data_IF_501978321232
#
_entry.id   IF_501978321232
#
_cell.length_a   1.000
_cell.length_b   1.000
_cell.length_c   1.000
_cell.angle_alpha   90.00
_cell.angle_beta   90.00
_cell.angle_gamma   90.00
#
_symmetry.space_group_name_H-M   'P 1'
#
loop_
_entity.id
_entity.type
_entity.pdbx_description
1 polymer ?
#
# COMPACT_ATOMS: atom_id res chain seq x y z
N UNK A 1 16.76 10.95 44.44
CA UNK A 1 16.40 10.23 42.92
C UNK A 1 17.25 10.92 41.81
N UNK A 2 17.71 9.91 41.40
CA UNK A 2 17.72 9.68 40.17
C UNK A 2 17.20 8.79 38.99
N UNK A 3 17.26 9.61 38.46
CA UNK A 3 17.08 8.91 36.48
C UNK A 3 16.35 7.73 36.14
N UNK A 4 14.91 8.06 36.30
CA UNK A 4 14.47 7.44 35.04
C UNK A 4 14.80 7.72 34.18
N UNK A 5 15.63 6.47 33.18
CA UNK A 5 16.06 5.75 32.25
C UNK A 5 15.21 5.49 31.35
N UNK A 6 14.62 5.64 30.06
CA UNK A 6 13.01 5.25 29.69
C UNK A 6 14.00 3.72 28.84
N UNK A 7 13.05 3.03 29.86
CA UNK A 7 12.87 1.47 29.43
C UNK A 7 11.98 1.63 28.17
N UNK A 8 13.05 1.26 26.77
CA UNK A 8 12.36 0.60 25.62
C UNK A 8 11.84 -0.37 26.04
N UNK A 9 10.50 -0.16 26.50
CA UNK A 9 9.67 -1.64 25.87
C UNK A 9 9.69 -2.83 25.08
N UNK A 10 10.41 -4.06 25.13
CA UNK A 10 10.37 -4.63 24.01
C UNK A 10 9.11 -5.53 23.95
N UNK A 11 8.62 -5.79 22.78
CA UNK A 11 7.62 -6.74 22.50
C UNK A 11 7.66 -8.46 22.78
N UNK A 12 9.06 -8.61 22.28
CA UNK A 12 9.32 -9.93 23.10
C UNK A 12 10.91 -9.96 23.35
N UNK A 13 10.51 -11.08 24.69
CA UNK A 13 11.80 -11.72 25.25
C UNK A 13 11.81 -13.26 25.68
N UNK A 14 12.60 -13.95 25.32
CA UNK A 14 13.16 -15.40 25.74
C UNK A 14 14.63 -15.22 27.09
N UNK A 15 14.36 -15.79 28.02
CA UNK A 15 15.41 -15.93 28.69
C UNK A 15 15.44 -17.41 29.31
N UNK A 16 17.26 -18.14 28.93
CA UNK A 16 17.17 -19.19 29.18
C UNK A 16 18.72 -19.57 30.09
N UNK A 17 19.23 -20.27 30.28
CA UNK A 17 20.46 -20.92 30.65
C UNK A 17 21.07 -22.06 30.12
N UNK A 18 21.62 -22.21 29.30
CA UNK A 18 22.85 -22.73 28.28
C UNK A 18 23.78 -23.22 28.78
N UNK A 19 24.30 -24.50 28.97
CA UNK A 19 25.36 -25.20 29.06
C UNK A 19 26.45 -25.46 28.18
N UNK A 20 27.28 -24.86 28.07
CA UNK A 20 28.23 -24.81 26.62
C UNK A 20 29.45 -25.72 26.67
N UNK A 21 29.15 -26.88 26.53
CA UNK A 21 30.43 -28.03 26.56
C UNK A 21 31.45 -28.07 25.56
N UNK A 22 31.51 -27.51 24.34
CA UNK A 22 32.38 -27.33 23.43
C UNK A 22 32.46 -25.83 22.71
N UNK A 23 33.25 -25.35 22.19
CA UNK A 23 33.13 -24.20 21.50
C UNK A 23 31.56 -24.53 20.32
N UNK A 24 30.63 -22.93 20.25
CA UNK A 24 30.03 -22.62 19.87
C UNK A 24 29.81 -21.46 19.12
N UNK A 25 28.54 -21.69 18.59
CA UNK A 25 28.34 -20.36 17.72
C UNK A 25 26.72 -20.07 17.81
N UNK A 26 26.59 -18.91 17.70
CA UNK A 26 24.82 -18.25 17.42
C UNK A 26 24.64 -18.54 15.90
N UNK A 27 23.76 -19.06 15.28
CA UNK A 27 23.06 -18.99 13.77
C UNK A 27 22.22 -18.91 13.82
N UNK A 28 22.11 -17.67 12.56
CA UNK A 28 20.63 -16.66 12.77
C UNK A 28 20.41 -16.95 11.60
N UNK A 29 19.47 -17.51 11.59
CA UNK A 29 18.86 -18.29 9.98
C UNK A 29 16.93 -17.45 9.36
N UNK A 30 16.57 -17.26 8.65
CA UNK A 30 15.14 -16.96 7.96
C UNK A 30 14.71 -18.43 8.37
N UNK A 31 13.11 -18.23 9.22
CA UNK A 31 12.83 -19.43 9.43
C UNK A 31 10.91 -18.44 8.89
N UNK A 32 10.05 -19.90 8.72
CA UNK A 32 8.43 -19.54 8.23
C UNK A 32 7.79 -20.36 9.34
N UNK A 33 6.54 -19.87 9.99
CA UNK A 33 6.32 -18.35 10.01
C UNK A 33 5.79 -18.75 12.08
N UNK A 34 7.36 -18.86 12.35
CA UNK A 34 7.40 -18.55 14.09
C UNK A 34 9.15 -18.07 14.36
N UNK A 35 9.22 -17.58 15.10
CA UNK A 35 10.66 -17.59 16.33
C UNK A 35 10.33 -19.06 16.69
N UNK A 36 11.98 -19.40 16.26
CA UNK A 36 12.29 -20.76 16.88
C UNK A 36 13.48 -20.50 17.18
N UNK A 37 13.94 -21.39 18.59
CA UNK A 37 15.15 -21.05 19.26
C UNK A 37 15.60 -22.56 19.83
N UNK A 38 16.10 -23.40 19.01
CA UNK A 38 17.07 -24.34 18.65
C UNK A 38 18.59 -24.55 19.72
N UNK A 39 18.68 -25.20 20.43
CA UNK A 39 19.93 -25.37 21.11
C UNK A 39 20.35 -27.23 20.94
N UNK A 40 21.35 -26.77 20.33
CA UNK A 40 22.63 -27.68 20.36
C UNK A 40 23.63 -28.05 21.05
N UNK A 41 24.59 -28.43 21.03
CA UNK A 41 25.81 -29.01 21.92
C UNK A 41 26.49 -27.72 20.94
N UNK A 42 26.58 -27.89 19.72
CA UNK A 42 27.22 -27.21 18.54
C UNK A 42 27.32 -25.57 18.27
N UNK A 43 25.52 -25.66 18.68
CA UNK A 43 25.25 -24.07 18.25
C UNK A 43 24.04 -23.66 18.93
N UNK A 44 23.71 -21.86 19.28
CA UNK A 44 22.62 -21.80 19.71
C UNK A 44 21.79 -20.81 18.00
N UNK A 45 20.65 -22.27 17.32
CA UNK A 45 20.05 -21.52 16.17
C UNK A 45 18.87 -20.79 17.00
N UNK A 46 18.86 -19.64 16.28
CA UNK A 46 17.83 -19.15 16.26
C UNK A 46 17.04 -18.41 14.55
N UNK A 47 16.09 -19.01 14.40
CA UNK A 47 15.02 -18.55 12.93
C UNK A 47 13.85 -17.53 13.54
N UNK A 48 13.72 -16.48 12.93
CA UNK A 48 12.35 -15.73 12.65
C UNK A 48 11.74 -15.55 11.16
N UNK A 49 10.97 -15.31 11.46
CA UNK A 49 9.66 -14.99 10.21
C UNK A 49 10.41 -13.53 9.24
N UNK A 50 11.75 -12.67 10.16
CA UNK A 50 11.76 -11.50 9.27
C UNK A 50 13.67 -11.37 9.00
N UNK A 51 13.71 -10.88 7.84
CA UNK A 51 15.09 -10.09 7.91
C UNK A 51 15.03 -9.54 6.98
N UNK A 52 15.80 -8.50 7.27
CA UNK A 52 15.71 -7.05 6.89
C UNK A 52 16.69 -7.41 5.58
N UNK A 53 17.30 -7.92 5.41
CA UNK A 53 18.10 -8.49 3.72
C UNK A 53 18.07 -9.64 3.89
N UNK A 54 17.64 -10.07 2.10
CA UNK A 54 17.33 -11.47 2.25
C UNK A 54 18.68 -11.75 1.25
N UNK A 55 19.49 -10.73 1.39
CA UNK A 55 21.11 -11.52 0.59
C UNK A 55 21.65 -12.27 0.96
N UNK A 56 21.90 -12.54 2.65
CA UNK A 56 22.63 -13.89 3.33
C UNK A 56 21.10 -13.99 3.94
N UNK A 57 20.83 -15.35 3.26
CA UNK A 57 19.67 -16.17 4.41
C UNK A 57 20.40 -16.73 5.83
N UNK A 58 21.76 -16.35 6.30
CA UNK A 58 22.45 -17.04 7.55
C UNK A 58 23.38 -16.11 8.02
N UNK A 59 23.52 -16.35 9.24
CA UNK A 59 24.32 -15.08 9.63
C UNK A 59 25.20 -16.39 11.02
N UNK A 60 26.40 -16.19 11.32
CA UNK A 60 27.01 -16.84 11.69
C UNK A 60 27.75 -15.94 12.84
N UNK A 61 27.66 -15.77 14.26
CA UNK A 61 28.23 -14.93 15.22
C UNK A 61 29.31 -16.22 16.37
N UNK A 62 30.23 -15.80 16.80
CA UNK A 62 31.12 -17.10 17.70
C UNK A 62 30.43 -16.14 18.68
N UNK A 63 30.54 -17.24 19.62
CA UNK A 63 30.27 -17.29 21.52
C UNK A 63 31.19 -17.08 22.65
N UNK A 64 31.27 -16.74 23.32
CA UNK A 64 32.92 -16.55 24.40
C UNK A 64 33.40 -18.15 24.27
N UNK A 65 34.82 -18.27 24.59
CA UNK A 65 35.59 -19.63 24.62
C UNK A 65 34.88 -19.79 25.90
N UNK A 66 35.27 -19.50 26.75
CA UNK A 66 34.90 -20.61 27.77
C UNK A 66 34.07 -21.12 28.68
N UNK A 67 34.35 -22.56 28.66
CA UNK A 67 32.96 -23.18 28.70
C UNK A 67 32.54 -23.63 29.74
N UNK A 68 31.21 -23.70 30.02
CA UNK A 68 30.09 -23.41 31.21
C UNK A 68 28.78 -22.98 30.99
N UNK A 69 28.13 -22.44 32.29
CA UNK A 69 26.75 -22.46 32.09
C UNK A 69 26.70 -20.69 31.62
N UNK A 70 25.51 -20.61 30.89
CA UNK A 70 25.53 -19.02 30.26
C UNK A 70 24.34 -18.91 30.43
N UNK A 71 23.85 -17.65 31.24
CA UNK A 71 22.08 -17.02 30.94
C UNK A 71 22.34 -16.70 29.66
N UNK A 72 21.66 -16.30 28.87
CA UNK A 72 21.18 -15.90 27.51
C UNK A 72 19.58 -15.17 27.24
N UNK A 73 19.50 -13.94 26.82
CA UNK A 73 18.09 -13.50 26.54
C UNK A 73 17.95 -13.00 25.22
N UNK A 74 16.84 -13.42 24.80
CA UNK A 74 16.53 -12.92 23.05
C UNK A 74 15.76 -11.97 23.23
N UNK A 75 16.17 -11.11 22.63
CA UNK A 75 15.13 -9.66 22.73
C UNK A 75 14.54 -8.93 21.58
N UNK A 76 13.28 -8.94 21.26
CA UNK A 76 13.02 -8.46 19.89
C UNK A 76 12.33 -7.08 20.45
N UNK A 77 12.42 -5.99 19.40
CA UNK A 77 11.88 -4.43 19.72
C UNK A 77 10.96 -4.56 17.66
N UNK A 78 9.77 -4.50 17.82
CA UNK A 78 8.72 -4.22 16.76
C UNK A 78 9.12 -2.74 16.26
N UNK A 79 9.37 -1.71 16.93
CA UNK A 79 9.00 -0.12 16.77
C UNK A 79 10.56 -0.26 16.07
N UNK A 80 11.82 -0.78 16.54
CA UNK A 80 13.19 -0.48 15.77
C UNK A 80 13.16 -2.04 14.86
N UNK A 81 12.90 -2.64 14.72
CA UNK A 81 12.83 -3.82 14.24
C UNK A 81 14.21 -4.88 14.45
N UNK A 82 14.69 -4.65 15.29
CA UNK A 82 16.07 -4.60 16.07
C UNK A 82 15.69 -6.49 16.92
N UNK A 83 16.34 -7.39 16.68
CA UNK A 83 16.85 -8.94 17.48
C UNK A 83 18.34 -8.69 17.97
N UNK A 84 18.38 -8.57 19.35
CA UNK A 84 19.45 -8.35 20.04
C UNK A 84 19.77 -9.93 20.81
N UNK A 85 20.69 -10.28 21.01
CA UNK A 85 21.03 -11.23 22.17
C UNK A 85 21.84 -11.41 22.60
N UNK A 86 21.52 -10.94 24.27
CA UNK A 86 22.67 -11.09 25.19
C UNK A 86 23.44 -12.48 25.98
N UNK A 87 24.19 -12.73 25.40
CA UNK A 87 24.92 -14.07 26.24
C UNK A 87 25.87 -13.64 26.92
N UNK A 88 25.42 -14.25 28.32
CA UNK A 88 26.60 -13.92 29.21
C UNK A 88 26.72 -12.58 29.25
N UNK A 89 27.91 -11.99 28.71
CA UNK A 89 28.23 -10.32 29.05
C UNK A 89 28.66 -10.03 27.92
N UNK A 90 28.43 -11.21 26.85
CA UNK A 90 28.05 -9.97 25.07
C UNK A 90 27.27 -9.76 24.90
N UNK A 91 26.73 -9.02 24.32
CA UNK A 91 25.56 -8.33 23.38
C UNK A 91 25.59 -8.73 21.95
N UNK A 92 24.61 -9.01 21.34
CA UNK A 92 24.75 -9.17 19.72
C UNK A 92 23.98 -8.70 19.38
N UNK A 93 23.87 -8.00 18.41
CA UNK A 93 23.20 -7.35 17.30
C UNK A 93 23.09 -8.50 16.36
N UNK A 94 21.23 -8.87 15.82
CA UNK A 94 21.37 -10.07 14.99
C UNK A 94 20.77 -9.63 13.59
N UNK A 95 21.48 -9.38 12.80
CA UNK A 95 20.99 -9.55 11.14
C UNK A 95 21.03 -7.79 11.13
N UNK A 96 22.10 -7.02 11.76
CA UNK A 96 22.07 -5.89 11.39
C UNK A 96 23.20 -5.28 10.47
N UNK A 97 24.33 -6.17 10.73
CA UNK A 97 26.17 -5.89 10.24
C UNK A 97 27.06 -6.82 9.85
N UNK A 98 27.14 -7.01 8.34
CA UNK A 98 28.15 -8.46 7.87
C UNK A 98 29.41 -8.07 8.32
N UNK A 99 30.04 -7.23 9.26
CA UNK A 99 31.10 -6.93 9.57
C UNK A 99 31.56 -8.04 10.56
N UNK A 100 30.61 -8.74 11.48
CA UNK A 100 30.20 -9.27 12.27
C UNK A 100 30.29 -11.30 12.43
N UNK A 101 29.40 -11.23 10.83
CA UNK A 101 29.23 -12.40 10.69
C UNK A 101 30.56 -13.37 9.99
N UNK A 102 30.85 -14.25 10.22
CA UNK A 102 31.76 -15.17 9.53
C UNK A 102 31.47 -15.51 8.07
N UNK A 103 32.13 -15.17 7.11
CA UNK A 103 32.39 -15.88 5.70
C UNK A 103 32.23 -17.20 5.56
N UNK A 104 31.46 -17.49 4.87
CA UNK A 104 30.53 -19.29 4.70
C UNK A 104 31.86 -19.72 3.99
N UNK A 105 32.72 -20.91 4.76
CA UNK A 105 33.40 -21.98 4.29
C UNK A 105 32.32 -22.88 4.10
N UNK A 106 32.07 -23.95 2.70
CA UNK A 106 31.57 -25.03 2.58
C UNK A 106 31.35 -25.74 3.66
N UNK A 107 30.45 -25.75 4.58
CA UNK A 107 29.84 -26.58 5.29
C UNK A 107 28.62 -26.41 5.55
N UNK A 108 27.91 -27.02 4.58
CA UNK A 108 26.33 -27.54 4.87
C UNK A 108 26.36 -28.80 3.80
N UNK A 109 25.72 -29.53 5.07
CA UNK A 109 25.34 -30.67 4.84
C UNK A 109 25.01 -32.35 6.00
N UNK A 110 23.93 -32.45 6.81
CA UNK A 110 24.18 -33.86 7.56
C UNK A 110 25.25 -33.91 8.45
N UNK A 111 25.58 -33.36 9.63
CA UNK A 111 25.87 -33.45 10.74
C UNK A 111 24.94 -33.55 11.94
N UNK A 112 24.79 -35.02 12.09
CA UNK A 112 23.54 -35.29 13.50
C UNK A 112 23.85 -34.11 14.58
N UNK A 113 23.06 -32.86 14.94
CA UNK A 113 23.26 -32.07 15.84
C UNK A 113 22.53 -32.46 17.48
N UNK A 114 23.70 -32.64 17.99
CA UNK A 114 23.43 -32.87 19.52
C UNK A 114 22.50 -31.86 20.22
N UNK A 115 21.15 -32.38 20.25
CA UNK A 115 19.88 -31.96 20.94
C UNK A 115 20.55 -31.36 22.03
N UNK A 116 20.41 -30.14 22.91
CA UNK A 116 20.97 -29.89 24.20
C UNK A 116 19.38 -29.20 24.82
N UNK A 117 19.59 -29.17 25.96
CA UNK A 117 18.24 -28.55 26.78
C UNK A 117 18.84 -27.42 27.02
N UNK A 118 17.84 -26.32 26.74
CA UNK A 118 17.90 -25.07 27.58
C UNK A 118 17.26 -24.89 29.27
N UNK A 119 17.34 -24.67 30.21
CA UNK A 119 17.33 -24.99 31.36
C UNK A 119 16.82 -23.75 32.15
N UNK A 120 16.05 -23.31 32.89
CA UNK A 120 15.07 -21.68 33.72
C UNK A 120 14.91 -20.92 32.61
N UNK A 121 13.78 -21.76 32.09
CA UNK A 121 13.65 -20.74 30.07
C UNK A 121 12.49 -19.88 30.96
N UNK A 122 12.12 -18.83 30.32
CA UNK A 122 11.27 -17.76 30.53
C UNK A 122 10.71 -16.98 29.40
N UNK A 123 9.44 -16.85 28.96
CA UNK A 123 9.05 -15.52 27.83
C UNK A 123 7.96 -14.88 28.47
N UNK A 124 8.34 -13.30 27.80
CA UNK A 124 7.18 -12.61 27.83
C UNK A 124 7.22 -12.25 26.06
N UNK A 125 5.99 -11.80 25.96
CA UNK A 125 5.07 -11.23 24.84
C UNK A 125 4.53 -9.34 25.24
N UNK A 126 4.21 -8.51 24.19
CA UNK A 126 4.09 -7.56 24.80
C UNK A 126 2.40 -7.70 24.88
N UNK A 127 2.72 -6.85 26.33
CA UNK A 127 1.22 -6.76 27.49
C UNK A 127 1.65 -7.73 27.96
N UNK A 128 2.02 -9.12 28.14
CA UNK A 128 2.11 -10.18 29.06
C UNK A 128 2.76 -9.98 29.91
N UNK A 129 2.34 -11.65 30.80
CA UNK A 129 3.43 -11.73 31.71
C UNK A 129 4.28 -12.48 31.69
N UNK A 130 5.08 -12.70 32.50
CA UNK A 130 6.16 -13.62 32.74
C UNK A 130 5.94 -14.81 32.74
N UNK A 131 6.53 -15.17 32.02
CA UNK A 131 5.85 -16.81 32.01
C UNK A 131 6.91 -17.98 31.68
N UNK A 132 6.85 -19.03 32.72
CA UNK A 132 8.08 -19.83 32.78
C UNK A 132 7.42 -21.00 32.14
N UNK A 133 8.80 -21.94 30.88
CA UNK A 133 8.41 -22.58 30.16
C UNK A 133 9.23 -24.22 30.86
N UNK A 134 9.15 -25.17 30.55
CA UNK A 134 9.68 -26.56 30.74
C UNK A 134 11.16 -26.28 29.75
N UNK A 135 11.58 -26.83 30.63
CA UNK A 135 12.76 -27.14 29.95
C UNK A 135 13.05 -28.03 28.36
N UNK A 136 13.37 -27.63 27.62
CA UNK A 136 13.62 -28.36 26.08
C UNK A 136 15.02 -27.52 25.12
N UNK A 137 15.16 -28.38 23.99
CA UNK A 137 16.02 -28.16 23.49
C UNK A 137 15.47 -27.03 22.50
N UNK A 138 14.43 -27.19 21.88
CA UNK A 138 13.67 -26.38 20.55
C UNK A 138 12.30 -25.59 21.15
N UNK A 139 12.48 -23.99 20.98
CA UNK A 139 10.99 -23.49 21.46
C UNK A 139 10.25 -22.67 19.90
N UNK A 140 8.88 -22.84 19.94
CA UNK A 140 8.77 -22.14 19.02
C UNK A 140 7.53 -20.93 19.72
N UNK A 141 7.60 -20.04 18.76
CA UNK A 141 6.62 -18.86 19.56
C UNK A 141 5.74 -18.46 18.21
N UNK A 142 4.62 -18.64 17.98
CA UNK A 142 3.94 -18.20 16.48
C UNK A 142 4.32 -16.29 16.36
N UNK A 143 4.63 -15.76 15.99
CA UNK A 143 4.42 -14.48 15.06
C UNK A 143 2.95 -14.19 15.00
N UNK A 144 2.70 -13.18 15.83
CA UNK A 144 1.02 -12.16 15.45
C UNK A 144 1.14 -12.08 13.91
N UNK A 145 0.34 -12.35 13.30
CA UNK A 145 0.26 -12.38 11.80
C UNK A 145 0.13 -10.69 11.66
N UNK A 146 -0.18 -9.88 12.63
CA UNK A 146 -0.17 -8.37 12.91
C UNK A 146 1.04 -7.89 12.60
N UNK A 147 2.24 -8.44 13.01
CA UNK A 147 3.92 -7.99 13.59
C UNK A 147 4.37 -8.73 12.27
N UNK A 148 4.20 -9.21 11.21
CA UNK A 148 4.80 -9.71 10.50
C UNK A 148 4.74 -8.56 9.48
N UNK A 149 6.42 -8.27 9.03
CA UNK A 149 6.82 -7.30 8.10
C UNK A 149 6.73 -8.18 6.43
N UNK A 150 5.70 -7.07 5.82
CA UNK A 150 5.47 -7.91 4.25
C UNK A 150 6.77 -7.18 3.55
N UNK A 151 7.17 -8.19 2.78
CA UNK A 151 8.62 -8.14 1.90
C UNK A 151 7.88 -7.82 0.82
N UNK A 152 9.31 -7.09 -0.21
CA UNK A 152 8.96 -6.77 -1.62
C UNK A 152 8.04 -8.49 -2.31
N UNK A 153 8.56 -9.55 -2.11
CA UNK A 153 8.36 -10.46 -2.87
C UNK A 153 6.71 -10.68 -2.39
N UNK A 154 6.34 -10.90 -1.31
CA UNK A 154 4.71 -10.86 -0.98
C UNK A 154 3.69 -9.80 -1.60
N UNK A 155 4.35 -8.95 -2.12
CA UNK A 155 3.31 -7.67 -2.75
C UNK A 155 3.77 -8.03 -3.96
N UNK A 156 4.97 -8.43 -4.69
CA UNK A 156 5.00 -8.88 -6.05
C UNK A 156 4.56 -10.03 -6.40
N UNK A 157 4.33 -11.11 -5.55
CA UNK A 157 3.32 -11.96 -5.75
C UNK A 157 1.87 -11.50 -6.08
N UNK A 158 1.15 -10.88 -5.01
CA UNK A 158 0.15 -10.48 -5.15
C UNK A 158 -0.29 -9.31 -6.40
N UNK A 159 0.20 -8.82 -6.20
CA UNK A 159 0.50 -7.90 -7.79
C UNK A 159 0.31 -8.78 -9.01
N UNK A 160 1.61 -9.70 -9.43
CA UNK A 160 1.23 -10.45 -10.16
C UNK A 160 -0.24 -11.40 -10.53
N UNK A 161 -0.65 -11.53 -9.15
CA UNK A 161 -1.97 -12.18 -9.29
C UNK A 161 -3.19 -12.13 -9.58
N UNK A 162 -3.21 -10.29 -9.39
CA UNK A 162 -3.94 -9.35 -9.40
C UNK A 162 -4.21 -9.17 -11.02
N UNK A 163 -2.68 -8.92 -11.29
CA UNK A 163 -2.58 -8.62 -13.26
C UNK A 163 -3.36 -9.51 -13.12
N UNK A 164 -2.93 -11.09 -13.08
CA UNK A 164 -3.13 -12.27 -13.89
C UNK A 164 -4.92 -12.24 -14.16
N UNK A 165 -5.80 -11.60 -13.13
CA UNK A 165 -6.97 -11.64 -13.02
C UNK A 165 -7.20 -10.32 -14.08
N UNK A 166 -6.90 -9.49 -14.05
CA UNK A 166 -7.19 -8.12 -14.94
C UNK A 166 -6.43 -8.43 -16.26
N UNK A 167 -6.26 -8.99 -16.91
CA UNK A 167 -5.49 -9.45 -18.01
C UNK A 167 -6.23 -10.68 -18.79
N UNK A 168 -7.42 -10.59 -18.32
CA UNK A 168 -8.61 -12.08 -18.97
C UNK A 168 -9.25 -11.43 -19.71
N UNK A 169 -9.94 -11.70 -20.78
CA UNK A 169 -11.09 -10.76 -21.51
C UNK A 169 -11.78 -10.70 -20.80
N UNK A 170 -12.34 -9.53 -20.47
CA UNK A 170 -13.76 -8.42 -20.31
C UNK A 170 -14.81 -9.67 -20.49
N UNK A 171 -15.74 -10.40 -19.95
CA UNK A 171 -16.66 -11.02 -20.18
C UNK A 171 -17.42 -10.25 -20.48
N UNK A 172 -18.51 -10.07 -21.06
CA UNK A 172 -19.75 -9.06 -21.22
C UNK A 172 -20.50 -9.20 -20.72
N UNK A 173 -20.20 -7.76 -19.52
CA UNK A 173 -20.77 -7.54 -18.55
C UNK A 173 -20.23 -8.26 -16.88
N UNK A 174 -19.04 -8.14 -16.93
CA UNK A 174 -18.52 -8.66 -15.74
C UNK A 174 -19.52 -8.25 -14.25
N UNK A 175 -20.30 -9.20 -13.79
CA UNK A 175 -21.17 -8.81 -12.68
C UNK A 175 -20.66 -8.03 -11.79
N UNK A 176 -21.21 -7.23 -10.78
CA UNK A 176 -21.19 -6.45 -9.79
C UNK A 176 -20.14 -7.39 -9.01
N UNK A 177 -20.54 -8.42 -8.76
CA UNK A 177 -19.78 -9.37 -7.61
C UNK A 177 -18.15 -9.62 -8.06
N UNK A 178 -17.98 -9.74 -9.53
CA UNK A 178 -16.61 -10.05 -9.75
C UNK A 178 -15.91 -8.67 -9.20
N UNK A 179 -16.20 -7.62 -9.98
CA UNK A 179 -16.36 -6.17 -9.95
C UNK A 179 -15.78 -6.03 -8.01
N UNK A 180 -16.26 -5.96 -7.27
CA UNK A 180 -16.30 -6.45 -6.04
C UNK A 180 -15.24 -7.21 -5.67
N UNK A 181 -15.18 -8.40 -5.80
CA UNK A 181 -14.17 -9.23 -5.37
C UNK A 181 -12.77 -9.04 -5.80
N UNK A 182 -12.48 -8.39 -7.25
CA UNK A 182 -11.43 -7.49 -7.63
C UNK A 182 -10.81 -6.21 -6.64
N UNK A 183 -12.01 -5.15 -6.55
CA UNK A 183 -11.78 -4.21 -5.65
C UNK A 183 -11.27 -4.59 -4.22
N UNK A 184 -11.71 -5.61 -3.60
CA UNK A 184 -11.21 -6.45 -2.52
C UNK A 184 -9.91 -7.05 -2.34
N UNK A 185 -9.59 -7.68 -3.36
CA UNK A 185 -8.02 -8.06 -3.76
C UNK A 185 -7.51 -6.53 -3.93
N UNK A 186 -7.18 -5.61 -4.32
CA UNK A 186 -7.07 -4.26 -4.34
C UNK A 186 -6.69 -3.61 -3.00
N UNK A 187 -7.76 -3.67 -2.03
CA UNK A 187 -7.63 -3.19 -0.59
C UNK A 187 -6.79 -4.07 0.25
N UNK A 188 -6.72 -5.45 -0.05
CA UNK A 188 -5.81 -6.48 0.76
C UNK A 188 -4.47 -6.29 0.33
N UNK A 189 -3.97 -5.99 -1.10
CA UNK A 189 -2.81 -5.19 -1.63
C UNK A 189 -2.44 -3.73 -0.47
N UNK A 190 -3.65 -3.21 -0.76
CA UNK A 190 -3.17 -1.58 -0.14
C UNK A 190 -2.95 -1.76 1.77
N UNK A 191 -2.97 -2.69 2.26
CA UNK A 191 -3.05 -3.17 3.20
C UNK A 191 -1.61 -3.67 3.86
N UNK A 192 -1.34 -4.30 2.66
CA UNK A 192 0.20 -5.01 2.53
C UNK A 192 1.58 -3.98 2.55
N UNK A 193 0.91 -3.32 1.42
CA UNK A 193 1.79 -1.94 1.08
C UNK A 193 1.88 -1.01 2.58
N UNK A 194 0.66 -1.05 2.96
CA UNK A 194 0.99 -0.21 4.15
C UNK A 194 1.96 -0.40 5.16
N UNK A 195 2.30 -2.00 5.37
CA UNK A 195 3.23 -2.80 5.69
C UNK A 195 4.63 -3.32 5.30
N UNK A 196 4.75 -2.51 3.85
CA UNK A 196 5.86 -3.27 3.33
C UNK A 196 7.16 -2.69 3.46
N UNK A 197 8.48 -3.57 4.18
CA UNK A 197 9.49 -3.35 4.54
C UNK A 197 10.03 -2.35 3.21
N UNK A 198 10.59 -1.41 3.25
CA UNK A 198 11.40 -0.64 1.94
C UNK A 198 12.77 -0.17 1.97
N UNK A 199 13.34 -0.91 1.05
CA UNK A 199 14.93 -0.05 0.57
C UNK A 199 14.84 1.27 0.20
N UNK A 200 15.01 2.09 1.15
CA UNK A 200 14.92 3.19 0.96
C UNK A 200 14.15 4.75 1.36
N UNK A 201 13.55 5.81 0.89
CA UNK A 201 12.72 6.33 1.13
C UNK A 201 11.44 6.53 0.28
N UNK A 202 11.57 5.63 -0.98
CA UNK A 202 10.29 5.44 -1.73
C UNK A 202 10.97 4.09 -2.83
N UNK A 203 9.74 2.97 -2.58
CA UNK A 203 9.95 1.64 -3.86
C UNK A 203 8.43 2.02 -4.65
N UNK A 204 9.06 1.21 -5.64
CA UNK A 204 8.03 1.37 -6.74
C UNK A 204 7.75 -0.54 -7.45
N UNK A 205 6.51 -0.67 -6.74
CA UNK A 205 6.32 -2.46 -7.18
C UNK A 205 5.29 -2.57 -8.59
N UNK A 206 5.38 -3.67 -9.01
CA UNK A 206 4.43 -3.92 -9.94
C UNK A 206 5.16 -3.83 -11.45
N UNK A 207 4.91 -4.35 -12.52
CA UNK A 207 5.53 -4.03 -14.09
C UNK A 207 4.31 -4.27 -14.61
N UNK A 208 2.92 -4.40 -14.73
CA UNK A 208 1.96 -4.65 -15.95
C UNK A 208 0.63 -3.70 -15.56
N UNK A 209 -0.41 -4.21 -14.50
CA UNK A 209 -1.53 -2.89 -14.95
C UNK A 209 -1.68 -2.57 -13.65
N UNK A 210 -1.25 -3.07 -12.40
CA UNK A 210 -1.20 -2.01 -11.20
C UNK A 210 0.76 -2.10 -11.31
N UNK A 211 0.74 -0.34 -11.12
CA UNK A 211 2.22 0.08 -10.67
C UNK A 211 1.80 0.72 -9.00
N UNK A 212 2.35 0.23 -8.15
CA UNK A 212 1.88 0.32 -6.52
C UNK A 212 3.28 1.31 -6.22
N UNK A 213 3.46 2.53 -5.31
CA UNK A 213 4.68 3.45 -5.11
C UNK A 213 4.27 3.66 -3.73
N UNK A 214 5.46 3.23 -2.72
CA UNK A 214 5.35 3.66 -1.22
C UNK A 214 6.33 4.36 -0.93
N UNK A 215 5.79 5.61 -0.69
CA UNK A 215 6.99 6.81 -0.18
C UNK A 215 6.97 7.40 1.38
N UNK A 216 8.11 6.83 2.33
CA UNK A 216 8.29 7.73 3.50
C UNK A 216 8.53 9.14 3.57
N UNK A 217 7.40 9.34 4.33
CA UNK A 217 7.86 10.96 4.80
C UNK A 217 8.03 11.19 6.03
N UNK A 218 8.85 12.21 6.40
CA UNK A 218 9.63 12.08 7.69
C UNK A 218 8.71 14.41 7.71
N UNK A 219 7.67 14.41 8.75
CA UNK A 219 7.22 15.60 8.78
C UNK A 219 8.41 16.29 9.22
N UNK A 220 9.36 16.33 9.70
CA UNK A 220 10.45 17.31 9.93
C UNK A 220 11.13 17.57 8.36
N UNK A 221 11.41 17.08 7.73
CA UNK A 221 11.94 17.08 6.79
C UNK A 221 10.83 17.16 5.28
N UNK A 222 9.75 17.40 5.62
CA UNK A 222 8.86 17.85 4.66
C UNK A 222 9.30 18.64 3.72
N UNK A 223 9.05 18.25 2.21
CA UNK A 223 9.31 19.35 1.73
C UNK A 223 7.87 20.28 1.38
N UNK A 224 7.31 21.55 0.65
CA UNK A 224 6.80 22.50 0.75
C UNK A 224 5.59 21.47 -0.03
N UNK A 225 5.68 21.02 -1.02
CA UNK A 225 5.58 20.21 -1.88
C UNK A 225 6.03 18.80 -2.24
N UNK A 226 5.34 17.74 -2.09
CA UNK A 226 5.76 16.15 -2.65
C UNK A 226 5.13 15.92 -3.76
N UNK A 227 5.90 16.31 -5.11
CA UNK A 227 5.61 15.45 -6.17
C UNK A 227 6.22 14.47 -6.98
N UNK A 228 5.18 13.63 -7.41
CA UNK A 228 5.16 12.37 -7.53
C UNK A 228 4.92 12.40 -9.76
N UNK A 229 5.91 11.99 -9.98
CA UNK A 229 5.39 11.54 -11.33
C UNK A 229 5.43 10.04 -12.03
N UNK A 230 4.66 9.78 -12.71
CA UNK A 230 4.46 8.37 -13.74
C UNK A 230 5.72 8.07 -14.27
N UNK A 231 5.72 6.79 -14.99
CA UNK A 231 6.40 6.60 -15.54
C UNK A 231 5.65 7.12 -17.34
N UNK A 232 6.87 7.07 -18.12
CA UNK A 232 5.98 8.03 -19.49
C UNK A 232 5.44 6.95 -20.39
N UNK A 233 4.55 6.64 -20.82
CA UNK A 233 3.64 5.90 -21.78
C UNK A 233 3.74 6.42 -23.09
N UNK A 234 4.41 5.75 -24.44
CA UNK A 234 4.85 6.68 -25.30
C UNK A 234 3.84 6.33 -26.44
N UNK A 235 2.91 5.20 -26.04
CA UNK A 235 1.43 4.79 -27.34
C UNK A 235 0.20 4.93 -26.45
N UNK A 236 0.23 5.61 -24.78
CA UNK A 236 -1.04 5.95 -24.30
C UNK A 236 -2.00 6.65 -24.67
N UNK A 237 -3.19 6.57 -24.41
CA UNK A 237 -4.35 7.83 -24.39
C UNK A 237 -3.67 9.16 -23.54
N UNK A 238 -3.35 8.68 -22.54
CA UNK A 238 -2.69 9.49 -21.05
C UNK A 238 -0.96 8.90 -21.43
N UNK A 239 -0.01 9.93 -21.64
CA UNK A 239 1.16 9.62 -21.74
C UNK A 239 2.03 9.61 -20.73
N UNK A 240 1.11 9.65 -19.36
CA UNK A 240 1.63 9.93 -17.88
C UNK A 240 1.11 10.76 -17.45
N UNK A 241 1.15 10.67 -15.83
CA UNK A 241 0.64 11.71 -14.57
C UNK A 241 1.55 12.14 -13.74
N UNK A 242 1.59 13.58 -13.19
CA UNK A 242 1.92 13.98 -12.09
C UNK A 242 0.82 14.19 -10.96
N UNK A 243 1.15 13.81 -9.32
CA UNK A 243 0.59 14.25 -8.39
C UNK A 243 1.56 15.09 -7.59
N UNK A 244 0.93 15.99 -7.33
CA UNK A 244 1.28 16.68 -6.32
C UNK A 244 0.82 17.05 -4.77
N UNK A 245 1.45 16.36 -4.05
CA UNK A 245 0.67 16.46 -2.57
C UNK A 245 1.15 18.32 -1.82
N UNK A 246 0.24 18.27 -0.85
CA UNK A 246 1.10 19.51 -0.41
C UNK A 246 1.24 19.03 1.34
N UNK A 247 2.04 19.86 1.69
CA UNK A 247 2.60 19.78 3.13
C UNK A 247 1.19 19.88 4.21
N UNK A 248 0.63 20.86 3.81
CA UNK A 248 -0.41 20.82 4.81
C UNK A 248 -1.45 19.27 5.49
N UNK A 249 -1.15 17.68 4.45
CA UNK A 249 -1.45 17.07 4.39
C UNK A 249 -1.07 16.08 5.67
N UNK A 250 0.66 16.57 6.05
CA UNK A 250 1.37 15.91 7.03
C UNK A 250 1.52 16.67 8.07
N UNK A 251 1.05 17.89 8.19
CA UNK A 251 0.56 18.31 9.58
C UNK A 251 -1.10 18.09 10.43
N UNK A 252 -1.64 17.45 9.06
CA UNK A 252 -2.64 17.27 9.96
C UNK A 252 -3.10 15.98 11.02
N UNK A 253 -2.21 15.31 11.19
CA UNK A 253 -1.52 14.00 11.76
C UNK A 253 -0.69 14.50 13.11
N UNK A 254 -0.93 15.55 13.43
CA UNK A 254 0.47 16.02 14.92
C UNK A 254 -0.45 16.50 16.20
N UNK A 255 -1.85 15.83 16.03
CA UNK A 255 -2.42 15.52 17.07
C UNK A 255 -2.81 14.61 17.82
N UNK A 256 -2.58 12.92 16.62
CA UNK A 256 -2.51 11.95 17.47
C UNK A 256 -1.00 11.43 17.49
N UNK A 257 -0.56 11.20 18.36
CA UNK A 257 0.74 10.25 19.26
C UNK A 257 2.02 10.44 18.72
N UNK A 258 2.82 11.14 18.69
CA UNK A 258 4.30 11.17 18.15
C UNK A 258 4.63 10.05 16.61
N UNK A 259 4.23 10.88 16.06
CA UNK A 259 4.03 9.43 14.60
C UNK A 259 5.32 10.12 14.08
N UNK A 260 6.23 9.12 14.16
CA UNK A 260 7.43 9.48 13.58
C UNK A 260 7.78 9.28 12.16
N UNK A 261 6.70 8.78 11.62
CA UNK A 261 7.03 8.07 9.57
C UNK A 261 5.77 8.45 9.04
N UNK A 262 4.86 9.15 8.00
CA UNK A 262 4.09 8.91 6.97
C UNK A 262 4.77 8.22 6.10
N UNK A 263 2.80 6.99 5.52
CA UNK A 263 3.21 6.38 4.62
C UNK A 263 2.31 6.95 3.08
N UNK A 264 2.91 7.38 2.31
CA UNK A 264 1.49 7.73 1.08
C UNK A 264 2.01 6.39 -0.01
N UNK A 265 0.91 6.18 0.12
CA UNK A 265 0.54 4.88 -1.16
C UNK A 265 0.19 6.04 -2.16
N UNK A 266 0.72 5.54 -3.78
CA UNK A 266 0.28 5.91 -5.09
C UNK A 266 0.40 4.67 -5.74
N UNK A 267 -0.96 4.66 -6.42
CA UNK A 267 -1.10 3.52 -7.43
C UNK A 267 -1.27 4.08 -8.72
N UNK A 268 -1.24 3.76 -9.58
CA UNK A 268 -0.94 3.50 -11.50
C UNK A 268 -1.90 2.42 -11.71
N UNK A 269 -3.09 2.61 -12.04
CA UNK A 269 -3.97 1.10 -13.00
C UNK A 269 -4.73 2.00 -14.31
N UNK A 270 -3.74 0.82 -15.17
CA UNK A 270 -4.00 0.65 -16.28
C UNK A 270 -5.13 0.30 -16.80
N UNK A 271 -6.31 -0.07 -16.14
CA UNK A 271 -7.80 -0.64 -16.18
C UNK A 271 -8.73 -0.45 -15.68
N UNK A 272 -9.72 0.43 -16.24
CA UNK A 272 -10.87 0.65 -15.38
C UNK A 272 -12.14 -0.67 -15.21
N UNK A 273 -11.47 -1.92 -15.39
CA UNK A 273 -12.39 -2.83 -14.97
C UNK A 273 -12.94 -3.19 -14.01
N UNK A 274 -12.41 -2.87 -12.90
CA UNK A 274 -12.28 -2.74 -11.50
C UNK A 274 -13.59 -1.74 -10.78
N UNK A 275 -13.79 -0.22 -11.95
CA UNK A 275 -13.93 0.78 -12.07
C UNK A 275 -15.56 1.13 -12.67
N UNK A 276 -16.09 0.34 -12.81
CA UNK A 276 -17.29 0.75 -14.04
C UNK A 276 -18.34 0.97 -13.14
N UNK A 277 -19.54 2.18 -13.35
CA UNK A 277 -20.62 2.37 -12.80
C UNK A 277 -21.46 1.50 -13.69
N UNK A 278 -23.03 1.86 -13.44
CA UNK A 278 -24.43 1.57 -14.15
C UNK A 278 -23.99 1.92 -15.50
N UNK A 279 -23.58 3.10 -15.90
CA UNK A 279 -23.69 3.94 -17.35
C UNK A 279 -22.87 3.12 -18.00
N UNK A 280 -21.72 2.70 -17.50
CA UNK A 280 -20.27 2.06 -18.11
C UNK A 280 -19.22 3.17 -18.44
N UNK A 281 -19.52 3.98 -17.95
CA UNK A 281 -18.72 5.81 -17.79
C UNK A 281 -17.29 5.17 -18.66
N UNK A 282 -16.92 6.06 -19.76
CA UNK A 282 -15.90 5.98 -20.35
C UNK A 282 -14.83 6.85 -19.41
N UNK A 283 -13.61 6.76 -19.04
CA UNK A 283 -12.64 7.37 -18.37
C UNK A 283 -11.71 7.30 -19.50
N UNK A 284 -10.28 8.13 -19.51
CA UNK A 284 -9.25 9.20 -20.06
C UNK A 284 -8.23 7.69 -20.02
N UNK A 285 -8.00 6.92 -21.44
CA UNK A 285 -6.49 6.20 -21.26
C UNK A 285 -7.05 4.87 -20.48
N UNK A 286 -8.16 4.48 -19.66
CA UNK A 286 -8.37 3.49 -18.55
C UNK A 286 -7.81 3.47 -17.34
N UNK A 287 -6.95 5.16 -17.09
CA UNK A 287 -6.32 5.11 -16.05
C UNK A 287 -7.32 5.75 -14.99
N UNK A 288 -6.50 4.84 -13.78
CA UNK A 288 -6.97 5.20 -12.30
C UNK A 288 -5.85 5.37 -11.51
N UNK A 289 -5.91 6.30 -10.86
CA UNK A 289 -4.49 6.97 -9.75
C UNK A 289 -5.02 6.92 -8.17
N UNK A 290 -5.04 6.06 -7.61
CA UNK A 290 -5.32 6.34 -6.68
C UNK A 290 -3.87 6.55 -5.85
N UNK A 291 -4.47 7.31 -4.34
CA UNK A 291 -3.58 7.95 -3.39
C UNK A 291 -4.00 7.82 -2.18
N UNK A 292 -3.55 7.66 -1.23
CA UNK A 292 -4.05 7.44 0.06
C UNK A 292 -3.01 7.46 1.11
N UNK A 293 -2.97 8.06 2.69
CA UNK A 293 -2.13 8.19 3.48
C UNK A 293 -2.46 6.92 4.79
N UNK A 294 -1.14 6.49 5.02
CA UNK A 294 -1.61 4.93 5.41
C UNK A 294 -2.19 5.52 6.79
N UNK A 295 -3.36 4.71 7.32
CA UNK A 295 -4.16 4.76 8.33
C UNK A 295 -4.62 5.82 8.84
N UNK A 296 -5.12 6.54 7.63
CA UNK A 296 -5.52 7.94 7.91
C UNK A 296 -6.65 8.17 6.66
N UNK A 297 -8.03 8.29 6.82
CA UNK A 297 -8.78 8.84 5.74
C UNK A 297 -8.65 10.37 5.59
N UNK A 298 -8.17 10.89 4.49
CA UNK A 298 -7.78 12.24 4.29
C UNK A 298 -8.89 12.86 3.13
N UNK A 299 -9.87 14.01 3.93
CA UNK A 299 -10.64 15.55 3.70
C UNK A 299 -10.73 16.54 3.99
N UNK A 300 -12.02 16.85 2.98
CA UNK A 300 -11.78 18.65 3.61
C UNK A 300 -10.16 19.30 3.42
N UNK A 301 -9.40 18.98 2.85
CA UNK A 301 -8.06 19.55 2.65
C UNK A 301 -8.44 21.10 2.16
N UNK A 302 -7.54 21.65 2.61
CA UNK A 302 -7.76 23.50 2.57
C UNK A 302 -6.82 23.79 1.30
N UNK A 303 -5.81 23.13 1.21
CA UNK A 303 -4.77 23.42 0.10
C UNK A 303 -5.25 21.63 -0.87
N UNK A 304 -5.41 21.69 -2.18
CA UNK A 304 -6.10 20.25 -2.63
C UNK A 304 -4.83 19.92 -3.13
N UNK A 305 -4.77 18.26 -3.35
CA UNK A 305 -4.19 17.89 -4.04
C UNK A 305 -3.91 18.38 -5.37
N UNK A 306 -2.95 18.29 -6.33
CA UNK A 306 -3.61 18.45 -7.71
C UNK A 306 -2.80 16.96 -8.46
N UNK A 307 -3.35 16.48 -9.30
CA UNK A 307 -3.33 15.21 -10.28
C UNK A 307 -2.92 16.24 -11.63
N UNK A 308 -2.36 16.12 -12.87
CA UNK A 308 -2.22 16.22 -13.83
C UNK A 308 -2.13 15.17 -14.77
N UNK A 309 -2.99 15.12 -15.72
CA UNK A 309 -3.15 13.68 -16.68
C UNK A 309 -2.42 14.59 -17.88
N UNK A 310 -1.08 14.16 -18.48
CA UNK A 310 -0.77 13.92 -20.01
C UNK A 310 -1.92 13.68 -20.47
N UNK A 311 -1.79 14.22 -21.75
CA UNK A 311 -2.71 13.34 -23.20
C UNK A 311 -2.54 14.50 -24.52
N UNK A 312 -2.99 13.78 -25.62
CA UNK A 312 -3.11 14.33 -26.68
C UNK A 312 -4.41 15.24 -26.72
N UNK A 313 -4.41 16.24 -27.56
CA UNK A 313 -5.74 16.97 -27.84
C UNK A 313 -6.81 15.74 -28.20
N UNK A 314 -7.79 15.84 -26.89
CA UNK A 314 -9.51 15.39 -27.06
C UNK A 314 -9.97 16.13 -27.85
N UNK A 315 -10.99 15.08 -28.40
CA UNK A 315 -11.84 15.77 -29.37
C UNK A 315 -12.99 16.71 -28.72
N UNK A 316 -13.18 17.27 -30.26
CA UNK A 316 -14.25 18.91 -29.32
C UNK A 316 -15.20 18.04 -28.91
N UNK A 317 -15.74 17.20 -29.09
CA UNK A 317 -17.22 17.07 -28.30
C UNK A 317 -17.27 16.00 -27.04
N UNK A 318 -16.24 16.09 -26.62
CA UNK A 318 -15.68 15.28 -25.37
C UNK A 318 -15.13 17.11 -24.56
N UNK A 319 -15.54 16.84 -23.19
CA UNK A 319 -15.46 17.40 -21.98
C UNK A 319 -14.97 16.88 -21.03
N UNK A 320 -13.77 16.64 -20.59
CA UNK A 320 -13.14 15.87 -19.32
C UNK A 320 -13.83 16.13 -18.19
N UNK A 321 -13.62 15.43 -17.29
CA UNK A 321 -14.25 15.79 -16.06
C UNK A 321 -13.21 15.16 -14.79
N UNK A 322 -12.93 15.61 -13.97
CA UNK A 322 -12.10 15.26 -13.10
C UNK A 322 -13.36 14.65 -12.23
N UNK A 323 -13.05 13.51 -11.68
CA UNK A 323 -14.01 12.32 -10.87
C UNK A 323 -12.87 11.59 -9.90
N UNK A 324 -13.89 10.64 -8.94
CA UNK A 324 -13.34 9.91 -7.87
C UNK A 324 -14.43 9.12 -8.02
N UNK A 325 -13.97 8.01 -7.33
CA UNK A 325 -14.58 6.65 -7.51
C UNK A 325 -15.29 7.02 -5.76
N UNK A 326 -16.13 6.59 -5.78
CA UNK A 326 -17.43 6.15 -4.61
C UNK A 326 -17.75 5.50 -4.60
N UNK A 327 -17.58 4.27 -3.44
CA UNK A 327 -17.81 3.06 -3.06
C UNK A 327 -19.34 2.98 -2.81
N UNK A 328 -19.84 2.46 -3.62
CA UNK A 328 -21.71 1.85 -2.81
C UNK A 328 -21.32 0.43 -1.65
N UNK A 329 -21.78 1.02 -0.32
CA UNK A 329 -22.16 -0.29 0.85
C UNK A 329 -22.68 -1.19 0.03
N UNK A 330 -24.36 -0.70 -0.28
CA UNK A 330 -25.09 -1.57 -1.25
C UNK A 330 -24.92 -2.03 -2.23
N UNK A 331 -25.05 -3.41 -2.89
CA UNK A 331 -24.92 -4.42 -3.65
C UNK A 331 -25.12 -3.79 -5.51
N UNK A 332 -25.03 -2.81 -5.24
CA UNK A 332 -24.75 -1.99 -6.81
C UNK A 332 -22.95 -1.95 -7.10
N UNK A 333 -22.77 -1.75 -8.58
CA UNK A 333 -21.54 -1.06 -8.41
C UNK A 333 -21.29 0.36 -8.26
N UNK A 334 -20.29 0.65 -7.62
CA UNK A 334 -20.08 2.02 -7.25
C UNK A 334 -19.79 2.93 -8.03
N UNK A 335 -20.28 4.76 -8.21
CA UNK A 335 -20.28 5.59 -9.05
C UNK A 335 -19.07 6.58 -9.37
N UNK A 336 -18.78 6.85 -10.37
CA UNK A 336 -18.03 8.18 -10.13
C UNK A 336 -18.99 9.60 -9.93
N UNK A 337 -17.80 10.46 -8.99
CA UNK A 337 -18.41 11.67 -8.36
C UNK A 337 -17.59 12.47 -8.26
N UNK A 338 -17.82 13.79 -8.81
CA UNK A 338 -16.92 15.43 -8.74
C UNK A 338 -16.75 16.15 -7.44
N UNK A 339 -17.84 15.67 -6.57
CA UNK A 339 -17.45 16.06 -5.10
C UNK A 339 -15.81 16.82 -4.96
N UNK A 340 -15.70 17.83 -4.17
CA UNK A 340 -14.59 18.19 -3.82
C UNK A 340 -13.40 18.18 -5.12
N UNK A 341 -13.56 17.89 -6.07
CA UNK A 341 -12.31 18.24 -7.37
C UNK A 341 -12.83 18.78 -8.54
N UNK A 342 -11.77 20.30 -8.82
CA UNK A 342 -11.69 21.24 -9.82
C UNK A 342 -11.39 20.26 -10.80
N UNK A 343 -12.31 20.77 -11.88
CA UNK A 343 -11.46 20.48 -13.49
C UNK A 343 -10.87 21.76 -13.94
N UNK A 344 -9.40 21.66 -14.49
CA UNK A 344 -8.74 22.30 -14.96
C UNK A 344 -8.26 21.91 -16.28
N UNK A 345 -9.03 22.26 -17.42
CA UNK A 345 -8.83 22.13 -18.73
C UNK A 345 -7.72 22.34 -19.72
N UNK A 346 -6.52 21.88 -20.28
CA UNK A 346 -5.89 22.16 -20.94
C UNK A 346 -5.72 21.46 -22.64
N UNK A 347 -5.08 22.35 -23.28
CA UNK A 347 -5.00 21.16 -24.96
C UNK A 347 -4.20 19.85 -24.90
N UNK A 348 -3.40 19.66 -23.84
CA UNK A 348 -2.38 19.00 -23.66
C UNK A 348 -2.38 17.77 -22.42
N UNK A 349 -2.86 18.60 -21.45
CA UNK A 349 -3.41 18.14 -20.21
C UNK A 349 -4.78 18.43 -19.30
N UNK A 350 -4.88 18.01 -18.51
CA UNK A 350 -5.99 17.93 -17.66
C UNK A 350 -5.46 18.17 -16.26
N UNK A 351 -6.17 18.82 -15.77
CA UNK A 351 -5.54 18.71 -14.66
C UNK A 351 -6.93 18.93 -13.01
N UNK A 352 -6.39 18.14 -12.33
CA UNK A 352 -7.61 17.52 -11.18
C UNK A 352 -7.35 18.46 -9.89
N UNK A 353 -7.89 19.48 -9.16
CA UNK A 353 -7.66 19.54 -7.91
C UNK A 353 -8.68 19.22 -6.66
N UNK A 354 -8.30 18.09 -5.65
CA UNK A 354 -9.33 17.59 -5.09
C UNK A 354 -8.97 17.41 -3.82
N UNK A 355 -9.93 18.02 -2.67
CA UNK A 355 -9.62 18.32 -1.35
C UNK A 355 -9.78 16.82 -0.03
N UNK A 356 -9.78 15.96 -1.08
CA UNK A 356 -9.21 14.67 -0.49
C UNK A 356 -8.27 13.53 -1.35
N UNK A 357 -7.93 11.82 -0.64
CA UNK A 357 -7.30 10.97 -1.21
C UNK A 357 -8.19 9.80 -1.31
N UNK A 358 -8.37 9.41 -2.59
CA UNK A 358 -9.39 8.23 -3.11
C UNK A 358 -8.49 7.81 -4.73
N UNK A 359 -9.53 7.11 -5.10
CA UNK A 359 -9.41 6.63 -6.80
C UNK A 359 -9.66 7.69 -7.30
N UNK A 360 -8.11 8.59 -8.00
CA UNK A 360 -9.15 9.43 -9.59
C UNK A 360 -8.97 8.71 -10.47
N UNK A 361 -9.95 9.60 -11.47
CA UNK A 361 -10.11 9.31 -12.95
C UNK A 361 -10.16 10.95 -13.41
N UNK A 362 -10.14 10.82 -15.34
CA UNK A 362 -10.78 11.79 -16.00
C UNK A 362 -11.83 11.16 -16.47
N UNK A 363 -13.11 11.34 -16.65
CA UNK A 363 -14.21 11.09 -16.79
C UNK A 363 -14.14 11.71 -18.91
N UNK A 364 -14.60 10.91 -19.97
CA UNK A 364 -14.65 11.80 -20.92
C UNK A 364 -16.22 11.76 -21.35
N UNK A 365 -16.94 12.83 -20.62
CA UNK A 365 -18.09 13.40 -20.23
C UNK A 365 -18.15 13.89 -22.27
N UNK A 366 -19.24 12.74 -22.67
CA UNK A 366 -20.17 13.63 -24.29
C UNK A 366 -20.41 14.37 -24.49
N UNK A 367 -19.96 16.13 -24.90
CA UNK A 367 -20.68 17.14 -24.73
C UNK A 367 -21.13 16.91 -26.37
N UNK A 368 -22.32 16.68 -26.43
CA UNK A 368 -23.00 17.34 -27.88
C UNK A 368 -22.62 18.74 -28.52
N UNK A 369 -21.36 19.21 -29.22
CA UNK A 369 -21.39 20.23 -29.69
C UNK A 369 -22.73 20.16 -30.67
N UNK A 370 -23.81 21.31 -30.14
CA UNK A 370 -24.82 21.60 -31.07
C UNK A 370 -24.31 22.55 -31.65
N UNK A 371 -23.86 22.09 -32.84
CA UNK A 371 -22.51 22.53 -33.48
C UNK A 371 -24.24 24.27 -34.29
N UNK A 372 -23.67 25.55 -33.97
CA UNK A 372 -24.59 26.67 -34.50
C UNK A 372 -25.47 26.52 -35.72
N UNK A 373 -25.41 25.33 -36.78
CA UNK A 373 -26.18 24.60 -37.86
C UNK A 373 -27.32 23.81 -36.91
N UNK A 374 -27.23 23.53 -36.16
CA UNK A 374 -28.58 22.23 -35.37
C UNK A 374 -29.15 23.30 -34.41
N UNK A 375 -28.50 24.33 -33.71
CA UNK A 375 -29.44 24.86 -32.99
C UNK A 375 -30.06 25.98 -33.92
N UNK A 376 -29.37 26.12 -35.38
CA UNK A 376 -30.36 26.92 -36.17
C UNK A 376 -31.20 26.47 -36.96
N UNK A 377 -30.85 25.04 -37.01
CA UNK A 377 -32.11 24.16 -37.49
C UNK A 377 -33.35 24.05 -36.41
N UNK A 378 -32.96 23.65 -35.11
CA UNK A 378 -34.06 23.30 -34.02
C UNK A 378 -34.98 24.90 -33.88
N UNK A 379 -34.41 25.52 -34.09
CA UNK A 379 -35.09 27.37 -34.08
C UNK A 379 -35.80 27.11 -35.54
N UNK A 380 -35.57 27.40 -36.67
CA UNK A 380 -36.43 26.79 -37.52
C UNK A 380 -37.39 26.46 -37.37
N UNK A 381 -37.46 24.67 -37.13
CA UNK A 381 -38.57 23.46 -36.74
C UNK A 381 -39.50 24.32 -35.60
N UNK A 382 -38.96 24.92 -34.64
CA UNK A 382 -39.45 26.06 -33.58
C UNK A 382 -40.75 27.37 -33.89
N UNK A 383 -39.84 27.70 -34.76
CA UNK A 383 -40.38 29.15 -35.67
C UNK A 383 -42.03 28.74 -36.50
N UNK A 384 -41.51 27.52 -36.88
CA UNK A 384 -42.43 26.80 -38.53
C UNK A 384 -43.45 26.26 -37.27
N UNK A 385 -43.20 25.57 -36.54
CA UNK A 385 -44.39 24.97 -35.56
C UNK A 385 -44.96 26.60 -34.82
N UNK A 386 -44.63 26.88 -34.40
CA UNK A 386 -45.40 28.34 -33.59
C UNK A 386 -46.47 29.11 -34.84
N UNK A 387 -45.94 29.00 -36.19
CA UNK A 387 -46.48 29.51 -36.99
C UNK A 387 -48.02 28.72 -37.83
N UNK A 388 -47.82 27.82 -37.53
CA UNK A 388 -48.84 26.61 -38.08
C UNK A 388 -49.45 26.45 -36.99
N UNK A 389 -49.43 26.51 -35.80
CA UNK A 389 -50.41 26.42 -34.87
C UNK A 389 -50.83 28.09 -34.17
N UNK A 390 -50.17 29.21 -34.57
CA UNK A 390 -50.95 30.55 -34.66
C UNK A 390 -52.33 30.41 -35.52
N UNK A 391 -51.92 29.74 -37.01
CA UNK A 391 -52.59 30.44 -37.82
C UNK A 391 -53.86 29.11 -37.76
N UNK A 392 -53.65 27.75 -37.11
CA UNK A 392 -54.76 27.09 -37.02
C UNK A 392 -55.32 27.56 -35.88
N UNK A 393 -55.22 28.20 -34.62
CA UNK A 393 -55.77 28.84 -33.36
C UNK A 393 -56.62 30.03 -34.01
N UNK A 394 -56.28 30.72 -35.20
CA UNK A 394 -56.77 31.45 -36.06
C UNK A 394 -58.17 31.45 -36.83
N UNK A 395 -57.66 30.16 -37.11
CA UNK A 395 -58.54 29.63 -38.09
C UNK A 395 -59.97 29.29 -37.34
N UNK A 396 -59.53 28.36 -35.76
CA UNK A 396 -60.29 27.54 -35.17
C UNK A 396 -61.75 29.17 -34.34
N UNK A 397 -60.86 30.10 -34.07
CA UNK A 397 -61.38 30.92 -33.76
C UNK A 397 -62.32 31.93 -34.55
N UNK A 398 -61.92 31.52 -36.03
CA UNK A 398 -62.70 32.38 -36.87
C UNK A 398 -63.90 31.22 -37.00
N UNK A 399 -63.58 30.32 -37.16
CA UNK A 399 -64.70 29.06 -37.60
C UNK A 399 -65.68 29.32 -36.68
N UNK A 400 -65.52 29.57 -35.01
CA UNK A 400 -66.04 29.77 -33.89
C UNK A 400 -66.69 30.89 -34.01
N UNK A 401 -66.72 31.59 -34.65
CA UNK A 401 -67.01 33.20 -34.63
C UNK A 401 -68.29 33.33 -35.58
N UNK A 402 -67.97 32.51 -36.72
CA UNK A 402 -68.95 32.43 -38.05
C UNK A 402 -70.39 31.53 -37.81
N UNK A 403 -70.28 30.65 -36.57
CA UNK A 403 -71.03 29.51 -36.34
C UNK A 403 -71.71 29.96 -35.11
#
# INVERSE_FOLDING_TARGET
GVGANGHREEDFRFCGDRNQTQESSVIYEHGHPAISIENTAQGLIIKRPFSPNRRNSYYKYSLPAPLGRYRFCVYWFESSRTLQLVYGKQSILLGGDPSSSIPWGQESQKTERTSAYIFNVSYITKGGKNTSLDAKAEYFFPASPESMPVWEQDVEEQLTALDSLLAQPPVPAMGATEQQRLRRKLGELEKMLAKVELEGQNQTFGEATVHATVLRVQPSQAPQHLTFASQREESGEVQGFTVDLPSSLFMMVKEREEVVEHRVLLMDINRQTMFQDENSSHILGDKVVSISLVDTVVANLSDPVVLTFFHDQLPRNVTPLCVFWQEDTSASSGSWDSYGCTTVTGSSQTECRCNHLTYFAVLMVSSPEITSVHRNYLSIITYVGCLISALASICTIFFLYFR
#
